data_IF_128902740848
#
_entry.id   IF_128902740848
#
_cell.length_a   1.000
_cell.length_b   1.000
_cell.length_c   1.000
_cell.angle_alpha   90.00
_cell.angle_beta   90.00
_cell.angle_gamma   90.00
#
_symmetry.space_group_name_H-M   'P 1'
#
loop_
_entity.id
_entity.type
_entity.pdbx_description
1 polymer ?
#
# COMPACT_ATOMS: atom_id res chain seq x y z
N UNK A 1 -14.00 13.58 21.43
CA UNK A 1 -15.53 12.88 21.10
C UNK A 1 -15.00 11.69 20.23
N UNK A 2 -15.57 10.42 20.63
CA UNK A 2 -15.24 9.17 19.41
C UNK A 2 -16.55 9.17 18.18
N UNK A 3 -16.45 8.67 17.41
CA UNK A 3 -17.55 8.35 16.12
C UNK A 3 -18.51 9.27 15.64
N UNK A 4 -17.17 10.46 15.78
CA UNK A 4 -17.64 11.84 15.30
C UNK A 4 -16.86 12.20 14.26
N UNK A 5 -17.50 12.55 12.58
CA UNK A 5 -16.89 12.32 11.25
C UNK A 5 -16.94 13.58 11.71
N UNK A 6 -15.79 14.42 10.53
CA UNK A 6 -14.93 15.63 10.96
C UNK A 6 -14.92 16.06 9.15
N UNK A 7 -15.76 16.59 8.08
CA UNK A 7 -15.03 16.40 6.69
C UNK A 7 -14.84 17.97 6.48
N UNK A 8 -15.30 18.89 7.23
CA UNK A 8 -15.11 20.47 7.49
C UNK A 8 -14.42 20.69 8.61
N UNK A 9 -13.36 21.50 8.62
CA UNK A 9 -12.65 22.16 9.59
C UNK A 9 -13.42 23.40 10.48
N UNK A 10 -14.12 24.11 9.67
CA UNK A 10 -15.02 25.14 9.44
C UNK A 10 -15.85 24.97 10.87
N UNK A 11 -16.44 23.62 11.03
CA UNK A 11 -17.08 23.03 12.46
C UNK A 11 -16.13 23.10 13.67
N UNK A 12 -14.95 23.03 13.64
CA UNK A 12 -14.39 23.09 14.38
C UNK A 12 -13.43 24.93 15.15
N UNK A 13 -13.65 26.07 14.60
CA UNK A 13 -13.96 27.22 14.87
C UNK A 13 -13.48 27.61 16.43
N UNK A 14 -13.88 26.54 17.11
CA UNK A 14 -13.98 27.52 18.80
C UNK A 14 -12.34 26.80 18.83
N UNK A 15 -11.56 26.15 18.25
CA UNK A 15 -10.38 25.86 18.77
C UNK A 15 -9.09 27.03 18.14
N UNK A 16 -8.02 27.47 19.04
CA UNK A 16 -7.17 27.89 18.50
C UNK A 16 -6.22 27.59 17.51
N UNK A 17 -5.71 25.89 17.73
CA UNK A 17 -5.07 25.18 16.62
C UNK A 17 -5.71 24.03 16.35
N UNK A 18 -5.68 23.35 14.97
CA UNK A 18 -6.12 21.92 14.54
C UNK A 18 -5.32 21.15 14.46
N UNK A 19 -4.96 20.32 14.65
CA UNK A 19 -3.91 19.07 14.24
C UNK A 19 -4.75 18.06 13.16
N UNK A 20 -4.21 18.02 11.92
CA UNK A 20 -5.83 17.50 11.12
C UNK A 20 -4.01 15.96 11.20
N UNK A 21 -4.94 14.66 11.54
CA UNK A 21 -3.90 13.56 11.41
C UNK A 21 -4.81 12.31 10.26
N UNK A 22 -5.22 12.67 9.50
CA UNK A 22 -6.53 12.29 8.98
C UNK A 22 -5.96 10.87 8.04
N UNK A 23 -4.82 10.61 8.09
CA UNK A 23 -4.19 9.02 7.25
C UNK A 23 -4.20 9.56 6.08
N UNK A 24 -4.19 8.03 5.25
CA UNK A 24 -4.25 7.86 3.81
C UNK A 24 -5.11 7.14 3.70
N UNK A 25 -5.36 6.21 2.38
CA UNK A 25 -6.24 5.20 1.96
C UNK A 25 -5.32 4.59 0.89
N UNK A 26 -5.79 2.93 0.47
CA UNK A 26 -5.15 2.60 -0.51
C UNK A 26 -5.34 3.14 -1.93
N UNK A 27 -4.28 3.36 -2.71
CA UNK A 27 -4.60 3.53 -4.04
C UNK A 27 -5.20 2.83 -4.90
N UNK A 28 -5.93 3.45 -5.63
CA UNK A 28 -6.65 3.05 -7.04
C UNK A 28 -5.94 3.22 -7.96
N UNK A 29 -6.35 1.90 -8.97
CA UNK A 29 -5.73 1.91 -10.10
C UNK A 29 -6.84 1.67 -11.29
N UNK A 30 -7.97 2.73 -11.60
CA UNK A 30 -9.32 2.13 -12.40
C UNK A 30 -8.70 2.03 -13.80
N UNK A 31 -7.06 2.29 -14.50
CA UNK A 31 -6.43 1.88 -15.58
C UNK A 31 -6.58 0.61 -15.76
N UNK A 32 -6.42 -0.66 -14.96
CA UNK A 32 -6.83 -2.02 -14.53
C UNK A 32 -8.29 -2.42 -15.02
N UNK A 33 -8.44 -2.66 -15.58
CA UNK A 33 -9.51 -3.41 -16.06
C UNK A 33 -9.69 -4.72 -15.19
N UNK A 34 -10.74 -4.38 -14.48
CA UNK A 34 -11.56 -5.67 -13.58
C UNK A 34 -10.75 -4.82 -12.15
N UNK A 35 -9.89 -3.76 -11.54
CA UNK A 35 -9.35 -3.77 -10.61
C UNK A 35 -10.27 -3.68 -9.41
N UNK A 36 -11.33 -3.87 -9.37
CA UNK A 36 -12.32 -4.18 -8.19
C UNK A 36 -12.73 -4.84 -7.59
N UNK A 37 -11.49 -6.15 -8.20
CA UNK A 37 -12.14 -7.22 -7.79
C UNK A 37 -10.62 -7.68 -6.67
N UNK A 38 -9.70 -6.42 -7.07
CA UNK A 38 -8.30 -6.40 -5.99
C UNK A 38 -8.73 -6.26 -4.96
N UNK A 39 -8.14 -6.76 -3.76
CA UNK A 39 -8.38 -6.95 -2.07
C UNK A 39 -7.05 -5.65 -1.65
N UNK A 40 -8.25 -5.37 -1.23
CA UNK A 40 -6.67 -3.95 -0.26
C UNK A 40 -6.06 -5.20 0.71
N UNK A 41 -5.22 -4.19 1.31
CA UNK A 41 -4.39 -4.72 2.48
C UNK A 41 -5.00 -5.05 4.09
N UNK A 42 -5.92 -3.46 4.27
CA UNK A 42 -6.88 -3.47 4.86
C UNK A 42 -7.94 -4.81 5.25
N UNK A 43 -8.38 -5.64 4.33
CA UNK A 43 -9.40 -6.50 4.02
C UNK A 43 -9.11 -7.53 4.12
N UNK A 44 -7.67 -7.52 3.81
CA UNK A 44 -6.79 -8.93 3.85
C UNK A 44 -5.96 -9.20 5.73
N UNK A 45 -5.51 -7.89 5.78
CA UNK A 45 -4.93 -8.25 7.42
C UNK A 45 -5.92 -7.42 8.50
N UNK A 46 -6.58 -7.15 8.32
CA UNK A 46 -7.42 -6.73 9.86
C UNK A 46 -8.83 -7.46 9.31
N UNK A 47 -9.73 -7.23 8.21
CA UNK A 47 -10.69 -7.86 8.21
C UNK A 47 -11.08 -9.61 7.92
N UNK A 48 -9.69 -9.61 8.06
CA UNK A 48 -9.56 -10.93 7.50
C UNK A 48 -10.36 -11.98 6.61
N UNK A 49 -10.69 -11.29 5.51
CA UNK A 49 -11.14 -11.77 4.10
C UNK A 49 -10.61 -13.31 3.68
N UNK A 50 -10.92 -13.97 3.68
CA UNK A 50 -10.44 -15.18 2.95
C UNK A 50 -9.68 -14.99 1.50
N UNK A 51 -8.61 -15.35 1.81
CA UNK A 51 -7.44 -15.68 0.03
C UNK A 51 -7.67 -16.45 -0.47
N UNK A 52 -7.72 -17.51 -1.93
CA UNK A 52 -7.79 -18.24 -2.21
C UNK A 52 -6.10 -18.94 -2.00
N UNK A 53 -5.35 -20.21 -2.46
CA UNK A 53 -4.26 -20.68 -2.59
C UNK A 53 -3.65 -20.19 -2.52
N UNK A 54 -3.77 -19.58 -4.44
CA UNK A 54 -2.63 -18.85 -5.27
C UNK A 54 -3.18 -16.96 -5.09
N UNK A 55 -1.83 -16.27 -4.38
CA UNK A 55 -2.61 -14.84 -4.47
C UNK A 55 -1.51 -13.88 -4.84
N UNK A 56 -2.17 -13.28 -5.78
CA UNK A 56 -0.96 -12.07 -6.85
C UNK A 56 -0.85 -11.03 -6.11
N UNK A 57 -0.04 -10.51 -5.43
CA UNK A 57 0.01 -8.97 -5.08
C UNK A 57 0.59 -7.60 -6.51
N UNK A 58 -0.03 -7.07 -6.49
CA UNK A 58 0.69 -5.55 -7.29
C UNK A 58 1.20 -4.83 -6.78
N UNK A 59 2.52 -5.02 -7.11
CA UNK A 59 3.93 -3.77 -6.25
C UNK A 59 4.25 -4.91 -5.42
N UNK A 60 5.42 -5.13 -5.44
CA UNK A 60 6.92 -5.85 -4.81
C UNK A 60 7.40 -4.88 -3.57
N UNK A 61 6.36 -3.91 -3.20
CA UNK A 61 6.90 -2.93 -2.00
C UNK A 61 6.85 -3.67 -0.67
N UNK A 62 7.62 -3.05 0.42
CA UNK A 62 8.22 -3.56 1.92
C UNK A 62 6.74 -4.43 2.53
N UNK A 63 5.50 -4.04 2.48
CA UNK A 63 4.29 -4.22 2.77
C UNK A 63 3.51 -5.53 2.08
N UNK A 64 3.96 -5.81 0.55
CA UNK A 64 3.81 -6.78 -0.07
C UNK A 64 4.82 -8.01 0.08
N UNK A 65 5.78 -7.33 -0.05
CA UNK A 65 6.73 -8.79 0.39
C UNK A 65 6.63 -9.48 1.76
N UNK A 66 6.45 -8.75 2.99
CA UNK A 66 6.07 -9.07 4.13
C UNK A 66 4.98 -9.78 4.59
N UNK A 67 3.55 -9.24 3.48
CA UNK A 67 2.19 -10.08 3.64
C UNK A 67 2.61 -11.65 2.81
N UNK A 68 3.06 -11.24 1.59
CA UNK A 68 3.48 -12.79 1.21
C UNK A 68 4.57 -13.60 1.63
N UNK A 69 5.18 -13.17 2.76
CA UNK A 69 6.29 -14.13 3.23
C UNK A 69 5.46 -14.46 4.46
N UNK A 70 4.45 -14.15 5.36
CA UNK A 70 3.45 -14.60 6.04
C UNK A 70 2.61 -15.42 5.69
N UNK A 71 1.82 -15.39 4.49
CA UNK A 71 0.52 -15.88 3.89
C UNK A 71 2.14 -17.21 3.92
N UNK A 72 2.70 -17.37 3.20
CA UNK A 72 3.66 -18.41 2.42
C UNK A 72 4.00 -18.98 3.88
N UNK A 73 4.39 -18.71 4.94
CA UNK A 73 5.06 -19.95 6.00
C UNK A 73 4.14 -19.81 6.73
N UNK A 74 3.22 -18.98 7.01
CA UNK A 74 1.88 -19.16 8.74
C UNK A 74 0.50 -19.69 7.88
N UNK A 75 0.39 -19.56 6.70
CA UNK A 75 -1.22 -19.91 6.07
C UNK A 75 -0.65 -20.84 5.10
N UNK A 76 0.29 -21.51 4.61
CA UNK A 76 0.88 -22.37 2.99
C UNK A 76 0.44 -22.13 1.64
N UNK A 77 0.00 -20.96 1.71
CA UNK A 77 -0.52 -20.09 0.15
C UNK A 77 0.68 -19.50 -1.08
N UNK A 78 0.20 -19.50 -1.60
CA UNK A 78 1.42 -19.41 -3.11
C UNK A 78 1.36 -17.96 -3.29
N UNK A 79 2.16 -16.72 -2.96
CA UNK A 79 2.34 -15.87 -3.17
C UNK A 79 3.17 -15.64 -4.48
N UNK A 80 2.41 -14.68 -5.16
CA UNK A 80 3.27 -14.10 -6.35
C UNK A 80 3.05 -12.71 -6.51
N UNK A 81 4.07 -12.46 -7.11
CA UNK A 81 4.67 -10.52 -6.96
C UNK A 81 4.67 -10.20 -8.41
N UNK A 82 3.97 -9.06 -8.71
CA UNK A 82 3.90 -8.39 -9.86
C UNK A 82 4.71 -6.82 -9.51
N UNK A 83 6.11 -6.64 -10.17
CA UNK A 83 6.57 -5.51 -9.71
C UNK A 83 6.96 -4.39 -10.59
N UNK A 84 6.40 -3.15 -10.83
CA UNK A 84 6.88 -1.96 -11.56
C UNK A 84 8.29 -2.20 -12.05
N UNK A 85 9.08 -1.88 -10.91
CA UNK A 85 10.43 -1.53 -11.05
C UNK A 85 11.06 -2.93 -11.18
N UNK A 86 12.31 -2.89 -11.07
CA UNK A 86 13.17 -3.66 -11.51
C UNK A 86 13.76 -4.59 -10.62
N UNK A 87 13.76 -4.16 -9.23
CA UNK A 87 14.10 -4.87 -7.99
C UNK A 87 12.85 -4.67 -6.74
N UNK A 88 12.89 -5.69 -6.01
CA UNK A 88 11.85 -5.91 -4.89
C UNK A 88 12.58 -4.86 -3.89
N UNK A 89 11.37 -4.09 -3.10
CA UNK A 89 11.42 -3.26 -2.08
C UNK A 89 12.49 -2.10 -2.74
N UNK A 90 12.18 -1.59 -3.78
CA UNK A 90 13.07 -0.52 -4.21
C UNK A 90 12.23 0.59 -3.78
N UNK A 91 11.88 0.85 -2.96
CA UNK A 91 11.67 2.19 -2.26
C UNK A 91 12.60 2.77 -1.53
N UNK A 92 13.03 4.10 -1.66
CA UNK A 92 14.24 4.36 -0.57
C UNK A 92 13.65 4.66 1.15
N UNK A 93 14.68 4.88 2.04
CA UNK A 93 14.49 5.01 3.33
C UNK A 93 13.86 3.83 3.85
N UNK A 94 13.90 2.57 3.60
CA UNK A 94 13.43 1.46 4.35
C UNK A 94 14.80 1.14 4.82
N UNK A 95 14.90 0.23 6.25
CA UNK A 95 16.60 -0.58 6.91
C UNK A 95 16.12 -1.30 5.73
N UNK A 96 17.82 -1.28 5.58
CA UNK A 96 18.74 -2.13 4.67
C UNK A 96 18.32 -3.97 5.13
N UNK A 97 18.60 -4.11 6.32
CA UNK A 97 18.65 -5.53 6.90
C UNK A 97 17.17 -5.91 6.57
N UNK A 98 15.68 -5.19 6.16
CA UNK A 98 14.59 -5.65 6.04
C UNK A 98 14.30 -6.04 4.47
N UNK A 99 14.85 -5.07 4.08
CA UNK A 99 14.90 -5.06 2.21
C UNK A 99 15.45 -6.31 2.30
N UNK A 100 17.01 -6.15 2.08
CA UNK A 100 17.67 -7.49 1.97
C UNK A 100 17.24 -8.83 2.39
N UNK A 101 16.13 -9.09 3.52
CA UNK A 101 15.93 -10.37 4.04
C UNK A 101 14.86 -10.77 3.20
N UNK A 102 13.61 -9.47 2.73
CA UNK A 102 12.89 -9.87 2.15
C UNK A 102 12.98 -10.28 0.73
N UNK A 103 14.14 -9.72 -0.01
CA UNK A 103 14.70 -10.09 -1.11
C UNK A 103 15.08 -11.76 -1.06
N UNK A 104 15.96 -11.68 -0.30
CA UNK A 104 16.53 -13.02 0.11
C UNK A 104 15.74 -13.93 0.25
N UNK A 105 14.56 -14.11 1.12
CA UNK A 105 13.56 -14.43 1.47
C UNK A 105 12.08 -15.24 0.45
N UNK A 106 12.02 -14.48 -1.05
CA UNK A 106 11.36 -14.23 -1.71
C UNK A 106 12.29 -15.21 -3.12
N UNK A 107 13.31 -15.22 -2.91
CA UNK A 107 14.54 -15.85 -3.62
C UNK A 107 14.66 -17.49 -3.17
N UNK A 108 15.00 -17.30 -2.12
CA UNK A 108 14.98 -18.65 -1.07
C UNK A 108 13.91 -19.77 -0.95
N UNK A 109 12.67 -19.21 -1.26
CA UNK A 109 11.57 -19.69 -1.48
C UNK A 109 10.98 -19.86 -2.53
N UNK A 110 11.34 -19.70 -3.47
CA UNK A 110 11.45 -19.23 -5.21
C UNK A 110 9.95 -18.99 -5.29
N UNK A 111 9.42 -17.48 -4.67
CA UNK A 111 8.25 -17.24 -4.95
C UNK A 111 8.24 -16.64 -6.32
N UNK A 112 7.33 -16.95 -7.04
CA UNK A 112 7.18 -16.34 -8.64
C UNK A 112 7.13 -14.73 -8.56
N UNK A 113 8.46 -14.06 -9.20
CA UNK A 113 8.88 -12.32 -9.32
C UNK A 113 8.40 -11.65 -10.33
N UNK A 114 7.33 -11.17 -11.08
CA UNK A 114 7.96 -10.53 -12.32
C UNK A 114 7.99 -9.04 -12.03
N UNK A 115 9.59 -8.93 -12.45
CA UNK A 115 9.70 -7.45 -12.48
C UNK A 115 9.60 -7.17 -13.88
N UNK A 116 9.97 -5.59 -14.11
CA UNK A 116 9.33 -4.33 -15.18
C UNK A 116 7.90 -4.98 -15.31
N UNK A 117 7.37 -4.84 -14.49
CA UNK A 117 5.84 -5.69 -15.03
C UNK A 117 4.87 -4.88 -14.50
N UNK A 118 4.00 -4.83 -15.03
CA UNK A 118 2.29 -4.47 -15.03
C UNK A 118 1.41 -5.01 -14.99
N UNK A 119 0.24 -5.01 -13.85
CA UNK A 119 -1.31 -5.93 -14.16
C UNK A 119 -1.87 -5.23 -15.17
N UNK A 120 -2.23 -5.69 -16.39
CA UNK A 120 -3.22 -4.91 -16.99
C UNK A 120 -4.40 -5.36 -16.90
N UNK A 121 -5.20 -6.24 -16.50
CA UNK A 121 -6.65 -6.86 -16.51
C UNK A 121 -6.58 -8.07 -15.10
N UNK A 122 -8.11 -7.57 -14.56
CA UNK A 122 -7.82 -9.08 -13.56
C UNK A 122 -9.32 -9.67 -14.01
N UNK A 123 -9.34 -10.69 -13.88
CA UNK A 123 -10.31 -11.53 -14.14
C UNK A 123 -10.92 -12.63 -13.20
N UNK A 124 -11.42 -13.46 -12.69
CA UNK A 124 -11.96 -14.34 -11.52
C UNK A 124 -10.92 -15.79 -11.76
N UNK A 125 -10.24 -15.91 -12.84
CA UNK A 125 -9.20 -16.93 -13.30
C UNK A 125 -7.86 -16.82 -12.98
N UNK A 126 -7.31 -15.20 -12.51
CA UNK A 126 -5.82 -14.84 -12.85
C UNK A 126 -6.09 -13.56 -13.81
N UNK A 127 -4.50 -12.78 -13.65
CA UNK A 127 -4.29 -11.46 -14.10
C UNK A 127 -3.72 -11.53 -15.81
N UNK A 128 -3.56 -10.35 -16.62
CA UNK A 128 -2.75 -10.70 -17.42
C UNK A 128 -1.66 -9.45 -16.97
N UNK A 129 -0.67 -9.93 -17.18
CA UNK A 129 0.84 -9.43 -16.65
C UNK A 129 1.43 -8.65 -18.03
N UNK A 130 1.98 -7.01 -18.07
CA UNK A 130 2.81 -6.87 -19.14
C UNK A 130 4.04 -6.42 -18.90
N UNK A 131 4.80 -7.23 -19.27
CA UNK A 131 6.49 -6.35 -19.24
C UNK A 131 6.47 -5.40 -19.35
N UNK A 132 6.75 -4.46 -19.44
CA UNK A 132 7.00 -2.57 -19.67
C UNK A 132 8.13 -2.70 -20.65
N UNK A 133 9.09 -2.83 -20.30
CA UNK A 133 10.46 -3.09 -21.18
C UNK A 133 10.12 -3.34 -22.71
N UNK A 134 9.63 -4.88 -22.69
CA UNK A 134 9.57 -6.01 -23.82
C UNK A 134 7.99 -5.65 -24.81
N UNK A 135 6.82 -4.99 -23.95
CA UNK A 135 5.78 -5.41 -24.01
C UNK A 135 5.18 -6.80 -24.18
N UNK A 136 5.50 -7.73 -23.85
CA UNK A 136 5.27 -9.25 -23.94
C UNK A 136 4.13 -9.31 -22.32
N UNK A 137 3.06 -9.79 -22.96
CA UNK A 137 2.08 -10.16 -22.19
C UNK A 137 1.72 -11.39 -21.50
N UNK A 138 1.83 -12.15 -20.66
CA UNK A 138 1.11 -13.26 -20.31
C UNK A 138 0.53 -13.51 -19.50
N UNK A 139 0.01 -14.26 -18.72
CA UNK A 139 -1.68 -14.77 -18.25
C UNK A 139 -0.66 -15.64 -17.25
N UNK A 140 -0.80 -15.16 -15.64
CA UNK A 140 -1.16 -15.92 -14.88
C UNK A 140 -2.12 -16.04 -13.59
N UNK A 141 -2.26 -17.23 -13.36
CA UNK A 141 -3.51 -18.17 -12.65
C UNK A 141 -3.06 -17.76 -11.36
N UNK A 142 -4.20 -17.16 -10.91
CA UNK A 142 -4.60 -17.13 -9.16
C UNK A 142 -5.66 -16.72 -9.30
N UNK A 143 -6.06 -17.43 -7.42
CA UNK A 143 -7.35 -17.09 -6.99
C UNK A 143 -7.91 -15.73 -6.59
N UNK A 144 -6.80 -14.82 -6.02
CA UNK A 144 -7.18 -14.16 -5.33
C UNK A 144 -6.33 -12.73 -5.58
N UNK A 145 -6.43 -11.49 -5.88
CA UNK A 145 -5.32 -10.48 -5.89
C UNK A 145 -5.45 -9.48 -4.96
N UNK A 146 -4.18 -8.88 -4.75
CA UNK A 146 -4.02 -7.90 -3.39
C UNK A 146 -3.88 -6.53 -4.14
N UNK A 147 -4.23 -5.97 -3.76
CA UNK A 147 -3.90 -4.14 -3.88
C UNK A 147 -2.84 -3.88 -3.12
N UNK A 148 -0.99 -4.10 -3.92
CA UNK A 148 0.31 -3.51 -3.10
C UNK A 148 0.99 -2.47 -3.65
N UNK A 149 0.22 -1.29 -4.18
CA UNK A 149 0.67 -0.10 -5.11
C UNK A 149 1.29 0.89 -3.94
N UNK A 150 0.70 0.60 -3.06
CA UNK A 150 0.68 1.87 -1.73
C UNK A 150 -0.46 2.32 -1.60
N UNK A 151 -0.65 3.85 -0.99
CA UNK A 151 -1.36 4.74 -0.60
C UNK A 151 -1.20 6.32 -1.27
N UNK A 152 -2.15 6.80 -0.96
CA UNK A 152 -2.92 8.67 -1.14
C UNK A 152 -2.94 9.09 0.20
N UNK A 153 -2.49 10.10 0.50
CA UNK A 153 -2.95 11.01 1.59
C UNK A 153 -4.44 11.65 1.36
N UNK A 154 -4.98 11.29 2.33
CA UNK A 154 -6.10 12.13 2.64
C UNK A 154 -6.28 13.54 3.70
N UNK A 155 -6.12 14.12 3.39
CA UNK A 155 -6.36 15.59 3.88
C UNK A 155 -7.34 16.22 4.31
N UNK A 156 -7.85 16.62 5.60
CA UNK A 156 -9.01 16.83 5.56
C UNK A 156 -9.02 18.43 5.52
N UNK A 157 -9.65 18.83 5.12
CA UNK A 157 -10.39 20.35 5.07
C UNK A 157 -8.96 21.05 4.17
N UNK A 158 -9.79 22.34 3.15
CA UNK A 158 -8.82 22.88 2.06
C UNK A 158 -7.32 23.15 2.49
N UNK A 159 -6.67 23.30 1.70
CA UNK A 159 -5.13 23.92 1.97
C UNK A 159 -5.37 25.10 2.64
N UNK A 160 -5.80 26.01 2.69
CA UNK A 160 -5.80 27.16 2.88
C UNK A 160 -6.12 28.12 4.72
N UNK A 161 -6.70 26.67 5.06
CA UNK A 161 -7.00 26.83 6.52
C UNK A 161 -5.83 27.25 7.75
N UNK A 162 -5.69 28.44 7.80
CA UNK A 162 -3.93 29.08 8.64
C UNK A 162 -4.05 28.17 10.17
N UNK A 163 -4.91 27.44 10.69
CA UNK A 163 -5.08 27.28 12.07
C UNK A 163 -4.85 25.66 11.66
N UNK A 164 -4.64 25.19 10.89
CA UNK A 164 -4.54 23.69 10.62
C UNK A 164 -3.60 23.21 10.06
N UNK A 165 -2.88 22.46 10.89
CA UNK A 165 -1.26 21.68 11.15
C UNK A 165 -1.61 20.45 10.31
N UNK A 166 -1.16 19.81 9.49
CA UNK A 166 -1.49 18.67 8.92
C UNK A 166 -0.17 17.88 9.36
N UNK A 167 -0.16 16.19 9.79
CA UNK A 167 0.63 15.45 10.55
C UNK A 167 0.44 14.42 10.13
N UNK A 168 1.44 13.68 9.77
CA UNK A 168 1.33 11.74 9.26
C UNK A 168 1.25 11.83 8.04
N UNK A 169 0.87 10.72 7.26
CA UNK A 169 0.41 10.42 6.58
C UNK A 169 -0.62 10.82 4.83
N UNK A 170 -1.12 12.02 5.87
CA UNK A 170 -2.29 13.26 5.22
C UNK A 170 -1.46 13.95 4.67
N UNK A 171 -0.27 14.16 5.01
CA UNK A 171 1.21 15.02 4.21
C UNK A 171 1.53 14.43 2.95
N UNK A 172 1.81 12.78 3.68
CA UNK A 172 2.95 12.23 2.72
C UNK A 172 3.10 11.20 3.23
N UNK A 173 2.93 9.59 2.51
CA UNK A 173 3.49 8.59 2.87
C UNK A 173 4.27 8.26 3.44
N UNK A 174 4.74 8.09 4.43
CA UNK A 174 5.93 7.32 5.63
C UNK A 174 6.00 6.25 6.51
N UNK A 175 6.76 6.35 7.36
CA UNK A 175 6.98 5.25 8.35
C UNK A 175 6.60 6.00 9.61
N UNK A 176 6.84 5.21 10.38
CA UNK A 176 6.99 5.44 12.46
C UNK A 176 7.36 6.80 12.37
N UNK A 177 8.71 6.89 12.23
CA UNK A 177 9.72 7.86 12.28
C UNK A 177 9.10 8.96 11.52
N UNK A 178 8.90 9.20 10.39
CA UNK A 178 8.42 10.02 9.84
C UNK A 178 7.43 10.78 10.22
N UNK A 179 6.01 9.87 10.58
CA UNK A 179 4.92 10.52 11.52
C UNK A 179 5.27 10.67 12.37
N UNK A 180 6.73 10.85 13.56
CA UNK A 180 6.56 11.03 14.98
C UNK A 180 7.33 12.37 14.84
N UNK A 181 8.31 12.95 13.91
CA UNK A 181 8.93 13.58 13.24
C UNK A 181 7.93 14.96 13.01
N UNK A 182 7.24 14.35 12.25
CA UNK A 182 5.87 15.46 11.40
C UNK A 182 5.40 16.08 12.67
N UNK A 183 4.92 15.59 13.31
CA UNK A 183 4.03 15.51 14.66
C UNK A 183 4.71 16.31 15.63
N UNK A 184 6.34 16.01 16.09
CA UNK A 184 6.75 17.02 16.74
C UNK A 184 7.13 18.21 16.19
N UNK A 185 7.57 18.36 15.01
CA UNK A 185 7.88 19.46 14.12
C UNK A 185 6.66 20.51 14.27
N UNK A 186 5.60 19.73 14.33
CA UNK A 186 4.29 20.57 14.31
C UNK A 186 3.99 21.41 16.04
N UNK A 187 4.06 20.00 16.61
CA UNK A 187 3.72 20.61 18.06
C UNK A 187 4.95 21.53 19.28
N UNK A 188 6.13 21.43 18.13
CA UNK A 188 7.24 22.36 18.71
C UNK A 188 7.30 23.99 18.01
N UNK A 189 6.03 24.15 17.30
CA UNK A 189 5.75 25.49 16.74
C UNK A 189 4.49 26.26 17.28
N UNK A 190 3.28 24.98 17.67
CA UNK A 190 2.54 25.88 18.54
C UNK A 190 2.09 26.27 19.92
#
# INVERSE_FOLDING_TARGET
RFNTEINDLGVLRGYDDIIVASGSVPRMMPSIKGFDKALTFTQVLKDKVDVGDKVLFIGGGQSSCEAAYDMLLNFGKHPIIVEYAGDLVAAQATCLANTSFLRDAMEYHKVPVYLHSTVTEITDKGCTVKNVETGETTFVECDSVVNGIGFVPTPVGGKDNKKAYRVGDCVAIGNLRTVIWRAWDVCMKI
#
